data_IF_704820870860
#
_entry.id   IF_704820870860
#
_cell.length_a   1.000
_cell.length_b   1.000
_cell.length_c   1.000
_cell.angle_alpha   90.00
_cell.angle_beta   90.00
_cell.angle_gamma   90.00
#
_symmetry.space_group_name_H-M   'P 1'
#
loop_
_entity.id
_entity.type
_entity.pdbx_description
1 polymer ?
#
# COMPACT_ATOMS: atom_id res chain seq x y z
N UNK A 1 0.02 25.81 4.47
CA UNK A 1 1.39 25.46 2.85
C UNK A 1 2.05 23.65 3.46
N UNK A 2 1.73 22.97 2.72
CA UNK A 2 2.64 21.36 3.18
C UNK A 2 4.41 22.24 3.05
N UNK A 3 4.84 21.74 4.48
CA UNK A 3 5.90 21.87 4.65
C UNK A 3 6.99 20.73 4.96
N UNK A 4 6.39 19.14 4.86
CA UNK A 4 6.64 17.90 4.58
C UNK A 4 7.49 17.29 3.29
N UNK A 5 9.12 17.52 3.69
CA UNK A 5 10.00 16.90 3.04
C UNK A 5 10.55 15.84 2.94
N UNK A 6 9.37 14.59 3.02
CA UNK A 6 9.70 13.14 3.12
C UNK A 6 9.00 12.42 2.12
N UNK A 7 9.78 11.46 1.30
CA UNK A 7 8.65 10.82 0.65
C UNK A 7 8.05 9.74 1.35
N UNK A 8 6.87 9.67 1.16
CA UNK A 8 6.30 8.66 1.43
C UNK A 8 5.56 7.25 0.71
N UNK A 9 5.97 6.18 0.54
CA UNK A 9 5.86 4.67 -0.05
C UNK A 9 4.86 3.59 0.87
N UNK A 10 3.90 2.55 0.39
CA UNK A 10 3.39 1.45 0.48
C UNK A 10 4.29 0.50 -0.10
N UNK A 11 4.48 -0.86 0.35
CA UNK A 11 4.95 -1.91 -0.58
C UNK A 11 4.29 -3.07 0.47
N UNK A 12 4.87 -4.24 0.19
CA UNK A 12 4.22 -5.59 0.78
C UNK A 12 5.32 -6.45 0.53
N UNK A 13 5.61 -7.73 1.26
CA UNK A 13 6.49 -8.68 0.95
C UNK A 13 5.70 -10.17 1.55
N UNK A 14 6.34 -11.56 0.82
CA UNK A 14 6.20 -12.65 1.70
C UNK A 14 7.16 -13.31 1.45
N UNK A 15 7.12 -14.42 2.77
CA UNK A 15 8.46 -15.50 2.94
C UNK A 15 8.86 -15.90 2.06
N UNK A 16 7.38 -16.74 1.14
CA UNK A 16 7.97 -17.72 0.10
C UNK A 16 8.40 -16.82 -1.33
N UNK A 17 7.72 -15.76 -1.74
CA UNK A 17 7.62 -15.10 -2.79
C UNK A 17 8.52 -14.30 -3.19
N UNK A 18 8.72 -13.54 -1.32
CA UNK A 18 10.04 -12.40 -1.82
C UNK A 18 8.97 -10.94 -1.79
N UNK A 19 9.51 -10.18 -2.31
CA UNK A 19 9.07 -8.52 -2.75
C UNK A 19 7.99 -8.88 -3.52
N UNK A 20 6.45 -7.78 -2.94
CA UNK A 20 5.63 -7.73 -3.75
C UNK A 20 5.51 -6.57 -4.06
N UNK A 21 4.33 -5.91 -4.82
CA UNK A 21 3.91 -5.02 -5.40
C UNK A 21 4.43 -3.55 -4.32
N UNK A 22 5.02 -2.63 -4.62
CA UNK A 22 5.36 -0.95 -4.26
C UNK A 22 4.38 0.07 -4.85
N UNK A 23 4.45 0.63 -4.41
CA UNK A 23 3.51 2.36 -4.66
C UNK A 23 4.44 3.64 -3.76
N UNK A 24 5.43 4.16 -4.70
CA UNK A 24 5.76 5.73 -3.88
C UNK A 24 4.53 6.36 -4.06
N UNK A 25 4.34 7.01 -3.12
CA UNK A 25 3.15 7.86 -2.65
C UNK A 25 3.44 9.04 -3.18
N UNK A 26 2.72 9.58 -4.24
CA UNK A 26 2.79 10.88 -5.03
C UNK A 26 2.35 11.70 -4.54
N UNK A 27 2.74 13.14 -4.96
CA UNK A 27 2.16 14.35 -3.90
C UNK A 27 0.92 14.35 -4.39
N UNK A 28 0.13 14.23 -5.76
CA UNK A 28 -1.04 14.32 -6.19
C UNK A 28 -1.86 13.70 -5.08
N UNK A 29 -1.64 12.23 -4.65
CA UNK A 29 -2.54 11.21 -4.03
C UNK A 29 -2.82 11.89 -2.47
N UNK A 30 -2.13 13.35 -1.87
CA UNK A 30 -2.65 13.80 -0.99
C UNK A 30 -2.26 13.02 0.48
N UNK A 31 -2.83 12.69 1.60
CA UNK A 31 -2.47 12.71 2.94
C UNK A 31 -3.14 11.25 2.29
N UNK A 32 -2.36 10.10 3.06
CA UNK A 32 -2.92 8.65 3.20
C UNK A 32 -4.32 8.80 4.37
N UNK A 33 -5.37 8.50 3.67
CA UNK A 33 -6.47 8.40 4.84
C UNK A 33 -7.21 7.45 3.64
N UNK A 34 -8.49 6.83 4.53
CA UNK A 34 -9.65 5.71 3.81
C UNK A 34 -9.76 6.02 2.07
N UNK A 35 -10.13 6.83 2.09
CA UNK A 35 -10.13 7.22 0.21
C UNK A 35 -9.05 6.76 -0.65
N UNK A 36 -8.26 7.58 -0.26
CA UNK A 36 -6.69 7.67 -1.28
C UNK A 36 -6.06 6.11 -0.96
N UNK A 37 -6.02 5.61 0.35
CA UNK A 37 -5.57 3.87 0.65
C UNK A 37 -6.42 3.04 -0.38
N UNK A 38 -7.76 3.44 -0.15
CA UNK A 38 -8.75 2.68 -1.46
C UNK A 38 -8.26 2.06 -2.96
N UNK A 39 -8.13 3.79 -2.86
CA UNK A 39 -7.95 4.43 -4.59
C UNK A 39 -6.93 3.44 -4.93
N UNK A 40 -5.47 3.70 -4.00
CA UNK A 40 -4.38 3.41 -4.65
C UNK A 40 -3.54 1.73 -4.28
N UNK A 41 -4.04 1.59 -2.98
CA UNK A 41 -3.44 0.48 -1.91
C UNK A 41 -4.30 -0.90 -2.23
N UNK A 42 -5.69 -0.67 -1.86
CA UNK A 42 -6.49 -1.85 -2.31
C UNK A 42 -6.36 -2.41 -3.27
N UNK A 43 -6.04 -1.90 -4.93
CA UNK A 43 -6.13 -2.35 -5.87
C UNK A 43 -4.82 -3.45 -5.68
N UNK A 44 -3.63 -3.10 -5.39
CA UNK A 44 -2.48 -3.92 -5.50
C UNK A 44 -2.66 -4.92 -4.46
N UNK A 45 -2.83 -4.83 -3.32
CA UNK A 45 -3.19 -5.70 -2.37
C UNK A 45 -4.09 -7.01 -2.93
N UNK A 46 -5.28 -6.64 -3.60
CA UNK A 46 -6.20 -7.81 -4.32
C UNK A 46 -5.87 -8.17 -5.52
N UNK A 47 -4.98 -7.45 -6.40
CA UNK A 47 -4.22 -7.49 -7.60
C UNK A 47 -3.38 -9.03 -6.62
N UNK A 48 -2.51 -8.14 -6.31
CA UNK A 48 -1.23 -9.68 -5.80
C UNK A 48 -1.81 -11.08 -4.90
N UNK A 49 -3.15 -10.60 -3.76
CA UNK A 49 -3.68 -11.78 -3.52
C UNK A 49 -4.68 -12.76 -4.53
N UNK A 50 -4.61 -12.27 -5.46
CA UNK A 50 -5.44 -12.84 -6.66
C UNK A 50 -4.90 -14.12 -7.39
N UNK A 51 -2.79 -13.23 -7.28
CA UNK A 51 -2.54 -14.19 -8.18
C UNK A 51 -1.56 -15.53 -7.37
N UNK A 52 -1.59 -15.14 -5.67
CA UNK A 52 -0.84 -15.93 -4.78
C UNK A 52 -2.76 -16.50 -4.01
N UNK A 53 -2.99 -17.63 -4.53
CA UNK A 53 -4.41 -17.44 -3.68
C UNK A 53 -3.92 -17.91 -2.41
N UNK A 54 -2.92 -18.49 -1.52
CA UNK A 54 -2.40 -19.03 -0.68
C UNK A 54 -2.07 -18.36 0.72
N UNK A 55 -1.55 -16.76 0.09
CA UNK A 55 -1.72 -15.72 0.77
C UNK A 55 -2.65 -14.81 1.69
N UNK A 56 -2.19 -14.57 3.20
CA UNK A 56 -2.76 -14.15 3.77
C UNK A 56 -2.44 -12.67 4.27
N UNK A 57 -3.93 -11.61 4.23
CA UNK A 57 -3.19 -9.97 4.39
C UNK A 57 -2.63 -9.59 5.57
N UNK A 58 -1.92 -9.09 5.95
CA UNK A 58 -1.54 -8.66 7.34
C UNK A 58 -1.28 -7.25 6.89
N UNK A 59 -1.73 -6.42 8.03
CA UNK A 59 -1.32 -5.05 7.81
C UNK A 59 -1.37 -4.07 9.86
N UNK A 60 -1.25 -3.01 9.63
CA UNK A 60 -0.83 -2.70 11.53
C UNK A 60 -2.59 -2.27 11.60
N UNK A 61 -2.83 -1.37 12.90
CA UNK A 61 -4.18 -1.21 12.75
C UNK A 61 -3.89 0.72 12.73
N UNK A 62 -3.47 0.94 11.76
CA UNK A 62 -3.89 2.40 11.09
C UNK A 62 -4.79 3.15 11.51
N UNK A 63 -5.24 3.70 11.81
CA UNK A 63 -6.51 4.50 11.28
C UNK A 63 -6.22 5.33 10.18
N UNK A 64 -7.03 5.04 9.18
CA UNK A 64 -7.17 5.51 7.26
C UNK A 64 -8.17 6.16 7.43
#
# INVERSE_FOLDING_TARGET
MWDDTGWMFWGCFSGGLGKGPILFWEKEYGKIGAESYMAHTVPLIHGWLRLHPGLTLMQDGAIV
#
